data_IF_562964507011
#
_entry.id   IF_562964507011
#
_cell.length_a   1.000
_cell.length_b   1.000
_cell.length_c   1.000
_cell.angle_alpha   90.00
_cell.angle_beta   90.00
_cell.angle_gamma   90.00
#
_symmetry.space_group_name_H-M   'P 1'
#
loop_
_entity.id
_entity.type
_entity.pdbx_description
1 polymer ?
#
# COMPACT_ATOMS: atom_id res chain seq x y z
N UNK A 1 -14.75 -23.72 27.17
CA UNK A 1 -13.78 -23.11 27.03
C UNK A 1 -13.54 -22.29 25.69
N UNK A 2 -14.00 -20.75 26.42
CA UNK A 2 -13.71 -20.14 25.28
C UNK A 2 -12.34 -19.93 24.34
N UNK A 3 -11.73 -20.39 22.91
CA UNK A 3 -10.46 -20.09 22.23
C UNK A 3 -10.59 -18.66 22.27
N UNK A 4 -9.48 -17.95 22.69
CA UNK A 4 -8.61 -16.75 21.93
C UNK A 4 -9.09 -16.91 20.47
N UNK A 5 -9.15 -16.06 19.47
CA UNK A 5 -8.62 -16.13 18.24
C UNK A 5 -7.20 -15.29 18.35
N UNK A 6 -6.47 -16.22 18.05
CA UNK A 6 -5.05 -15.76 17.58
C UNK A 6 -5.38 -14.93 16.22
N UNK A 7 -4.77 -14.21 16.45
CA UNK A 7 -4.62 -12.91 15.38
C UNK A 7 -3.56 -13.24 14.58
N UNK A 8 -2.71 -13.92 13.16
CA UNK A 8 -2.19 -14.16 12.58
C UNK A 8 -1.10 -13.01 12.35
N UNK A 9 -0.40 -12.89 13.08
CA UNK A 9 0.70 -11.46 12.49
C UNK A 9 0.92 -11.44 10.75
N UNK A 10 0.37 -10.72 10.15
CA UNK A 10 0.09 -10.60 8.57
C UNK A 10 1.41 -10.64 8.19
N UNK A 11 2.13 -11.90 7.44
CA UNK A 11 3.15 -12.02 6.45
C UNK A 11 3.75 -11.28 6.36
N UNK A 12 3.62 -9.99 5.77
CA UNK A 12 4.06 -8.97 5.69
C UNK A 12 4.82 -8.40 6.36
N UNK A 13 4.57 -8.38 7.74
CA UNK A 13 4.97 -7.51 8.77
C UNK A 13 6.05 -8.65 9.51
N UNK A 14 6.09 -10.01 9.50
CA UNK A 14 6.69 -10.81 9.46
C UNK A 14 7.96 -10.55 8.47
N UNK A 15 8.05 -10.63 7.64
CA UNK A 15 9.11 -10.21 6.54
C UNK A 15 9.69 -9.03 6.75
N UNK A 16 9.14 -7.71 6.75
CA UNK A 16 9.38 -6.82 7.30
C UNK A 16 10.28 -6.10 8.74
N UNK A 17 9.98 -7.21 9.41
CA UNK A 17 10.83 -7.11 10.90
C UNK A 17 11.95 -8.01 10.53
N UNK A 18 12.43 -9.37 9.57
CA UNK A 18 13.33 -9.09 9.56
C UNK A 18 14.25 -8.40 8.95
N UNK A 19 13.66 -8.23 7.58
CA UNK A 19 14.69 -6.86 7.07
C UNK A 19 15.00 -5.86 7.89
N UNK A 20 14.29 -5.00 8.61
CA UNK A 20 14.51 -4.44 9.80
C UNK A 20 15.90 -4.46 10.51
N UNK A 21 15.37 -5.82 10.74
CA UNK A 21 16.32 -6.70 11.83
C UNK A 21 17.49 -6.85 11.28
N UNK A 22 18.06 -6.81 9.95
CA UNK A 22 19.03 -7.02 9.04
C UNK A 22 19.80 -5.59 8.43
N UNK A 23 19.03 -4.58 8.49
CA UNK A 23 19.38 -3.21 8.94
C UNK A 23 19.98 -2.67 9.73
N UNK A 24 19.02 -2.70 11.15
CA UNK A 24 19.35 -2.55 12.27
C UNK A 24 20.60 -3.24 12.89
N UNK A 25 20.93 -4.57 12.81
CA UNK A 25 22.55 -5.20 12.87
C UNK A 25 23.74 -4.72 11.88
N UNK A 26 23.10 -4.16 11.22
CA UNK A 26 23.87 -2.92 9.99
C UNK A 26 24.47 -4.50 8.48
N UNK A 27 23.83 -5.29 8.49
CA UNK A 27 24.07 -6.31 7.39
C UNK A 27 24.08 -5.89 6.07
N UNK A 28 22.70 -4.53 5.80
CA UNK A 28 22.79 -4.12 5.11
C UNK A 28 22.95 -2.78 5.50
N UNK A 29 24.28 -2.03 5.10
CA UNK A 29 24.51 -0.68 5.65
C UNK A 29 23.74 0.37 4.78
N UNK A 30 23.39 1.75 5.08
CA UNK A 30 22.91 2.85 4.67
C UNK A 30 23.74 2.85 3.52
N UNK A 31 22.39 2.97 2.09
CA UNK A 31 22.74 3.05 0.79
C UNK A 31 23.13 1.63 0.39
N UNK A 32 23.18 0.76 0.76
CA UNK A 32 23.07 -0.71 0.33
C UNK A 32 21.85 -0.81 -0.36
N UNK A 33 22.15 -2.01 -1.27
CA UNK A 33 21.19 -2.72 -2.20
C UNK A 33 20.35 -3.93 -1.63
N UNK A 34 19.42 -3.79 -1.04
CA UNK A 34 18.02 -5.30 -1.01
C UNK A 34 18.84 -6.00 -1.93
N UNK A 35 18.40 -7.31 -2.12
CA UNK A 35 18.05 -8.28 -3.18
C UNK A 35 16.63 -8.21 -4.00
N UNK A 36 16.77 -8.28 -5.03
CA UNK A 36 15.39 -7.73 -5.85
C UNK A 36 14.28 -8.63 -5.36
N UNK A 37 12.92 -8.02 -5.22
CA UNK A 37 12.08 -8.50 -4.95
C UNK A 37 11.71 -10.34 -5.46
N UNK A 38 12.32 -10.53 -6.47
CA UNK A 38 11.86 -12.05 -6.88
C UNK A 38 12.99 -12.81 -5.81
N UNK A 39 14.36 -12.59 -5.63
CA UNK A 39 15.40 -12.97 -4.62
C UNK A 39 14.94 -13.11 -3.11
N UNK A 40 14.01 -12.02 -2.61
CA UNK A 40 13.66 -12.18 -1.33
C UNK A 40 12.44 -12.82 -1.38
N UNK A 41 11.19 -13.61 -2.27
CA UNK A 41 10.55 -13.97 -2.21
C UNK A 41 11.03 -15.48 -2.37
N UNK A 42 12.16 -16.07 -3.05
CA UNK A 42 12.70 -16.86 -2.86
C UNK A 42 13.26 -16.94 -1.53
N UNK A 43 14.46 -16.74 -1.26
CA UNK A 43 15.13 -16.41 0.24
C UNK A 43 13.98 -16.96 1.37
N UNK A 44 13.25 -16.29 1.33
CA UNK A 44 12.14 -16.13 2.60
C UNK A 44 11.08 -16.85 2.19
N UNK A 45 11.01 -17.75 1.09
CA UNK A 45 9.79 -18.78 0.98
C UNK A 45 8.47 -18.58 0.92
N UNK A 46 8.26 -17.11 0.47
CA UNK A 46 6.85 -16.29 0.19
C UNK A 46 6.66 -15.67 -1.36
N UNK A 47 5.48 -15.77 -0.99
CA UNK A 47 4.57 -15.07 -2.78
C UNK A 47 5.33 -13.34 -2.56
N UNK A 48 5.59 -13.24 -3.97
CA UNK A 48 6.15 -11.85 -4.25
C UNK A 48 5.43 -10.87 -3.80
N UNK A 49 4.22 -10.78 -4.01
CA UNK A 49 3.29 -9.87 -3.51
C UNK A 49 3.13 -9.66 -1.85
N UNK A 50 3.86 -10.84 -1.21
CA UNK A 50 3.43 -10.20 0.03
C UNK A 50 5.08 -9.67 0.61
N UNK A 51 6.12 -10.00 -0.29
CA UNK A 51 7.09 -9.13 -0.30
C UNK A 51 7.29 -7.88 -0.45
N UNK A 52 6.53 -7.64 -1.46
CA UNK A 52 6.09 -6.11 -1.82
C UNK A 52 5.07 -5.36 -1.14
N UNK A 53 4.33 -6.20 -0.29
CA UNK A 53 3.58 -5.45 0.95
C UNK A 53 5.02 -4.90 2.02
N UNK A 54 5.48 -6.25 2.37
CA UNK A 54 7.17 -5.66 3.83
C UNK A 54 7.58 -4.71 2.58
N UNK A 55 7.92 -4.43 1.77
CA UNK A 55 8.74 -3.01 1.22
C UNK A 55 8.04 -1.96 1.23
N UNK A 56 7.24 -1.93 1.00
CA UNK A 56 5.90 -0.70 1.35
C UNK A 56 6.18 -0.20 2.60
N UNK A 57 5.90 -1.39 3.51
CA UNK A 57 5.54 -0.83 5.09
C UNK A 57 7.19 -0.15 5.27
N UNK A 58 8.41 -0.91 4.67
CA UNK A 58 9.67 -0.38 5.50
C UNK A 58 9.35 1.06 4.48
N UNK A 59 9.01 1.09 3.42
CA UNK A 59 9.44 2.38 2.41
C UNK A 59 8.04 3.48 3.54
N UNK A 60 7.88 3.43 4.01
CA UNK A 60 6.44 4.33 4.49
C UNK A 60 7.43 5.04 5.66
N UNK A 61 8.04 3.34 6.23
CA UNK A 61 8.68 4.05 7.77
C UNK A 61 10.22 4.40 7.61
N UNK A 62 10.54 4.80 5.85
CA UNK A 62 11.60 5.60 5.41
C UNK A 62 13.01 4.77 6.03
N UNK A 63 12.97 3.38 6.04
CA UNK A 63 13.82 2.57 6.26
C UNK A 63 14.31 1.68 4.63
N UNK A 64 13.72 1.80 3.87
CA UNK A 64 14.60 1.68 2.61
C UNK A 64 13.69 2.77 1.21
N UNK A 65 14.13 2.64 0.33
CA UNK A 65 13.92 3.41 -1.11
C UNK A 65 13.97 3.04 -1.74
N UNK A 66 12.63 2.67 -2.86
CA UNK A 66 12.40 1.66 -3.80
C UNK A 66 12.61 2.81 -5.23
N UNK A 67 13.57 2.34 -5.87
CA UNK A 67 14.33 3.50 -6.96
C UNK A 67 13.83 2.37 -8.63
N UNK A 68 13.05 2.86 -9.38
CA UNK A 68 12.13 2.45 -10.01
C UNK A 68 13.49 1.75 -11.35
N UNK A 69 13.36 1.04 -11.99
CA UNK A 69 14.82 0.67 -12.98
C UNK A 69 15.77 0.43 -11.99
N UNK A 70 16.28 0.59 -10.76
CA UNK A 70 17.64 0.78 -9.86
C UNK A 70 17.60 -0.25 -8.95
N UNK A 71 16.48 -0.31 -8.13
CA UNK A 71 16.54 -1.45 -7.36
C UNK A 71 15.83 -0.31 -6.17
N UNK A 72 16.09 -1.54 -4.60
CA UNK A 72 15.36 -1.14 -3.44
C UNK A 72 16.82 -1.03 -2.60
N UNK A 73 17.10 0.32 -1.72
CA UNK A 73 18.08 1.08 -1.28
C UNK A 73 17.61 0.52 0.57
N UNK A 74 18.51 0.82 1.17
CA UNK A 74 18.20 1.27 3.05
C UNK A 74 19.05 2.50 2.94
N UNK A 75 18.32 3.41 3.47
CA UNK A 75 18.05 4.74 3.89
C UNK A 75 18.87 4.89 5.19
N UNK A 76 19.51 6.00 4.91
CA UNK A 76 20.42 6.62 6.30
C UNK A 76 18.89 7.01 7.13
N UNK A 77 18.99 6.65 8.86
CA UNK A 77 18.27 7.11 9.96
C UNK A 77 18.40 8.76 9.60
N UNK A 78 17.10 9.34 9.20
CA UNK A 78 16.77 10.39 9.65
C UNK A 78 16.83 11.33 7.98
N UNK A 79 17.01 10.52 6.92
CA UNK A 79 17.25 10.57 5.53
C UNK A 79 15.90 10.35 5.21
N UNK A 80 14.85 11.39 4.82
CA UNK A 80 13.93 11.29 4.25
C UNK A 80 13.59 10.86 2.37
N UNK A 81 13.16 9.86 2.29
CA UNK A 81 13.08 9.97 0.61
C UNK A 81 13.39 11.01 -0.14
N UNK A 82 14.83 11.11 -1.00
CA UNK A 82 14.50 12.38 -1.75
C UNK A 82 13.14 12.91 -2.12
N UNK A 83 12.66 14.10 -2.30
CA UNK A 83 11.75 14.26 -2.76
C UNK A 83 12.01 14.25 -4.81
N UNK A 84 10.63 13.39 -5.24
CA UNK A 84 10.80 13.18 -6.52
C UNK A 84 10.97 14.87 -7.95
N UNK A 85 12.06 14.34 -8.50
CA UNK A 85 12.02 15.77 -9.51
C UNK A 85 10.53 16.32 -9.58
N UNK A 86 10.20 17.57 -9.25
CA UNK A 86 8.57 18.21 -9.61
C UNK A 86 8.17 17.45 -10.34
N UNK A 87 8.52 16.96 -11.66
CA UNK A 87 7.79 16.65 -13.07
C UNK A 87 7.86 14.99 -13.21
N UNK A 88 8.83 14.43 -12.38
CA UNK A 88 8.91 13.02 -12.65
C UNK A 88 7.40 12.40 -12.47
N UNK A 89 7.02 11.79 -12.91
CA UNK A 89 5.50 11.00 -12.75
C UNK A 89 5.90 10.16 -11.51
N UNK A 90 5.27 9.92 -10.45
CA UNK A 90 4.89 9.60 -9.10
C UNK A 90 5.31 7.92 -9.38
N UNK A 91 6.20 7.54 -8.46
CA UNK A 91 6.52 6.30 -8.70
C UNK A 91 5.57 5.49 -8.18
N UNK A 92 4.95 4.07 -8.49
CA UNK A 92 3.73 3.43 -7.55
C UNK A 92 4.08 3.37 -6.47
N UNK A 93 5.43 2.99 -5.37
CA UNK A 93 5.32 2.92 -4.22
C UNK A 93 4.99 4.73 -3.18
N UNK A 94 5.04 5.54 -4.43
CA UNK A 94 4.87 6.98 -3.88
C UNK A 94 3.43 7.22 -4.03
N UNK A 95 2.63 6.49 -4.77
CA UNK A 95 1.59 6.37 -5.15
C UNK A 95 0.57 5.79 -4.12
N UNK A 96 1.25 4.66 -3.86
CA UNK A 96 0.39 3.67 -2.61
C UNK A 96 1.01 4.71 -1.46
N UNK A 97 2.03 5.21 -1.05
CA UNK A 97 1.68 5.97 0.20
C UNK A 97 1.07 6.91 0.30
N UNK A 98 0.77 7.72 -0.93
CA UNK A 98 0.00 8.96 -0.81
C UNK A 98 -1.58 8.62 -0.85
N UNK A 99 -1.92 7.13 -1.20
CA UNK A 99 -3.29 6.92 -1.02
C UNK A 99 -3.63 5.96 0.30
N UNK A 100 -2.32 6.15 1.03
CA UNK A 100 -2.53 5.31 2.31
C UNK A 100 -3.02 6.56 3.05
N UNK A 101 -2.32 7.50 3.21
CA UNK A 101 -2.58 9.00 3.89
C UNK A 101 -3.81 9.15 3.71
N UNK A 102 -4.04 9.87 2.12
CA UNK A 102 -5.78 10.44 1.73
C UNK A 102 -6.73 9.41 1.91
N UNK A 103 -6.85 7.83 1.42
CA UNK A 103 -7.85 7.41 1.49
C UNK A 103 -8.24 6.58 3.00
N UNK A 104 -7.17 6.79 3.90
CA UNK A 104 -7.79 6.80 5.58
C UNK A 104 -8.28 8.02 5.96
N UNK A 105 -7.96 8.81 5.62
CA UNK A 105 -8.62 10.31 6.30
C UNK A 105 -9.73 10.41 5.44
N UNK A 106 -10.19 10.00 4.23
CA UNK A 106 -11.13 10.03 3.87
C UNK A 106 -12.49 9.08 4.28
N UNK A 107 -11.71 7.57 4.50
CA UNK A 107 -12.67 6.72 5.15
C UNK A 107 -13.19 7.46 6.84
N UNK A 108 -12.25 8.40 7.31
CA UNK A 108 -12.56 8.53 8.79
C UNK A 108 -13.31 10.01 8.66
N UNK A 109 -13.19 10.84 7.30
CA UNK A 109 -14.25 11.66 7.66
C UNK A 109 -15.90 11.15 7.01
N UNK A 110 -15.59 10.00 5.96
CA UNK A 110 -17.04 9.08 5.66
C UNK A 110 -17.64 8.78 6.77
N UNK A 111 -16.87 8.12 7.74
CA UNK A 111 -17.34 7.61 8.88
C UNK A 111 -18.42 8.65 9.92
N UNK A 112 -18.30 9.68 9.71
CA UNK A 112 -18.67 11.05 10.26
C UNK A 112 -19.94 11.34 9.64
N UNK A 113 -19.60 11.84 8.33
CA UNK A 113 -20.33 12.16 6.91
C UNK A 113 -21.31 11.62 6.44
N UNK A 114 -21.45 10.13 6.61
CA UNK A 114 -21.82 9.24 5.49
C UNK A 114 -23.28 9.32 5.75
N UNK A 115 -24.25 9.34 4.90
CA UNK A 115 -25.74 9.04 4.44
C UNK A 115 -25.91 7.73 4.12
N UNK A 116 -27.61 6.75 4.71
CA UNK A 116 -27.40 6.45 4.33
C UNK A 116 -27.33 5.41 2.75
N UNK A 117 -27.06 6.34 1.80
CA UNK A 117 -27.13 6.11 0.16
C UNK A 117 -25.85 6.02 0.02
N UNK A 118 -24.93 6.44 0.63
CA UNK A 118 -23.21 6.73 0.54
C UNK A 118 -22.81 5.35 1.76
N UNK A 119 -23.13 4.51 2.37
CA UNK A 119 -23.30 3.37 3.00
C UNK A 119 -23.77 2.34 2.27
N UNK A 120 -25.04 2.20 1.51
CA UNK A 120 -25.40 1.34 0.45
C UNK A 120 -24.33 1.30 -0.67
N UNK A 121 -23.60 2.63 -1.45
CA UNK A 121 -22.97 2.35 -2.34
C UNK A 121 -21.66 1.57 -2.00
N UNK A 122 -21.28 2.00 -0.74
CA UNK A 122 -19.96 1.02 -0.31
C UNK A 122 -20.17 -0.50 -0.26
N UNK A 123 -21.12 -0.69 0.52
CA UNK A 123 -21.68 -1.80 0.46
C UNK A 123 -21.71 -2.59 -0.61
N UNK A 124 -22.71 -2.11 -1.75
CA UNK A 124 -22.46 -2.73 -3.07
C UNK A 124 -21.28 -2.70 -3.94
N UNK A 125 -19.74 -1.95 -3.73
CA UNK A 125 -18.73 -2.11 -3.93
C UNK A 125 -18.02 -3.17 -3.65
N UNK A 126 -18.62 -3.34 -2.10
CA UNK A 126 -17.58 -4.61 -1.08
C UNK A 126 -18.38 -5.80 -2.07
N UNK A 127 -19.15 -6.10 -2.21
CA UNK A 127 -20.08 -7.10 -2.30
C UNK A 127 -19.81 -7.27 -4.11
N UNK A 128 -19.46 -6.77 -4.57
CA UNK A 128 -18.89 -6.41 -6.34
C UNK A 128 -17.08 -7.40 -6.48
N UNK A 129 -16.48 -6.33 -5.06
CA UNK A 129 -15.21 -7.24 -4.94
C UNK A 129 -15.14 -8.58 -4.22
N UNK A 130 -15.87 -9.13 -3.21
CA UNK A 130 -15.97 -10.21 -3.03
C UNK A 130 -16.56 -11.27 -3.83
N UNK A 131 -17.25 -11.27 -4.66
CA UNK A 131 -17.74 -11.88 -6.10
C UNK A 131 -16.41 -12.17 -6.98
N UNK A 132 -16.02 -11.07 -7.39
CA UNK A 132 -14.44 -10.75 -8.43
C UNK A 132 -13.72 -12.40 -7.58
N UNK A 133 -13.06 -11.73 -6.07
CA UNK A 133 -12.17 -12.56 -5.56
C UNK A 133 -12.64 -14.44 -5.36
N UNK A 134 -13.93 -14.41 -5.14
CA UNK A 134 -14.34 -15.76 -5.47
C UNK A 134 -14.21 -16.45 -6.76
N UNK A 135 -14.43 -15.58 -7.85
CA UNK A 135 -14.11 -16.07 -8.98
C UNK A 135 -12.69 -16.08 -9.27
N UNK A 136 -11.95 -16.11 -8.44
CA UNK A 136 -10.23 -15.79 -8.97
C UNK A 136 -9.79 -15.02 -9.80
N UNK A 137 -10.62 -13.20 -9.93
CA UNK A 137 -10.38 -12.34 -10.41
C UNK A 137 -9.93 -11.42 -9.67
N UNK A 138 -8.53 -10.74 -9.61
CA UNK A 138 -8.60 -9.45 -9.05
C UNK A 138 -8.94 -8.31 -9.91
N UNK A 139 -10.26 -7.79 -9.90
CA UNK A 139 -10.15 -6.80 -10.59
C UNK A 139 -9.47 -5.20 -10.27
N UNK A 140 -9.11 -4.46 -10.15
CA UNK A 140 -8.61 -3.36 -9.96
C UNK A 140 -9.78 -2.32 -10.30
N UNK A 141 -10.78 -2.35 -10.86
CA UNK A 141 -11.84 -1.98 -10.95
C UNK A 141 -12.60 -1.96 -10.26
N UNK A 142 -13.49 -2.63 -9.13
CA UNK A 142 -14.10 -2.62 -8.22
C UNK A 142 -13.21 -2.17 -6.98
N UNK A 143 -11.71 -2.59 -6.70
CA UNK A 143 -11.29 -2.19 -5.46
C UNK A 143 -11.41 -0.61 -5.72
N UNK A 144 -11.35 -0.29 -6.62
CA UNK A 144 -10.88 1.49 -7.29
C UNK A 144 -12.38 2.31 -7.04
N UNK A 145 -12.99 0.91 -7.22
CA UNK A 145 -14.85 1.88 -7.36
C UNK A 145 -15.03 2.12 -5.76
N UNK A 146 -14.50 0.68 -4.88
CA UNK A 146 -14.46 0.68 -3.24
C UNK A 146 -14.27 1.70 -2.57
N UNK A 147 -12.95 2.63 -3.42
CA UNK A 147 -12.26 3.50 -2.22
C UNK A 147 -12.76 5.33 -2.64
N UNK A 148 -13.45 4.91 -4.25
CA UNK A 148 -13.80 6.17 -4.62
C UNK A 148 -15.46 6.04 -3.98
N UNK A 149 -16.02 5.28 -3.53
CA UNK A 149 -17.27 5.51 -3.08
C UNK A 149 -16.96 5.85 -1.16
N UNK A 150 -15.71 5.38 -0.63
CA UNK A 150 -15.42 5.87 0.17
C UNK A 150 -15.35 7.31 0.46
N UNK A 151 -14.59 7.94 -0.71
CA UNK A 151 -14.27 9.01 -1.11
C UNK A 151 -15.50 10.57 -0.61
N UNK A 152 -16.44 9.52 -1.69
CA UNK A 152 -17.81 10.00 -2.16
C UNK A 152 -18.60 10.60 -1.18
N UNK A 153 -18.73 9.40 0.03
CA UNK A 153 -19.52 9.45 1.44
C UNK A 153 -18.74 10.70 2.08
N UNK A 154 -17.19 11.35 2.17
CA UNK A 154 -16.96 12.61 2.69
C UNK A 154 -17.06 13.78 2.34
N UNK A 155 -18.47 14.16 1.52
CA UNK A 155 -18.92 14.71 0.93
C UNK A 155 -17.86 16.36 0.29
N UNK A 156 -17.09 15.52 -0.04
CA UNK A 156 -15.53 16.80 -0.31
C UNK A 156 -15.12 16.70 -1.87
N UNK A 157 -15.88 17.48 -2.95
CA UNK A 157 -15.50 17.15 -4.33
C UNK A 157 -13.90 17.12 -4.60
N UNK A 158 -13.06 17.53 -3.59
CA UNK A 158 -11.78 18.02 -3.86
C UNK A 158 -11.29 16.85 -3.53
N UNK A 159 -11.63 15.90 -2.55
CA UNK A 159 -10.69 14.83 -2.06
C UNK A 159 -11.71 12.97 -2.86
N UNK A 160 -12.30 13.59 -3.45
CA UNK A 160 -12.95 12.47 -4.55
C UNK A 160 -11.94 12.61 -5.56
N UNK A 161 -11.97 13.66 -5.99
CA UNK A 161 -10.40 14.16 -7.56
C UNK A 161 -9.35 13.71 -7.00
N UNK A 162 -9.14 14.08 -6.02
CA UNK A 162 -7.17 13.04 -5.36
C UNK A 162 -7.41 11.76 -5.70
N UNK A 163 -7.91 11.45 -5.03
CA UNK A 163 -8.33 10.09 -5.04
C UNK A 163 -8.41 9.31 -6.61
N UNK A 164 -9.40 10.23 -7.25
CA UNK A 164 -9.25 9.32 -8.77
C UNK A 164 -8.12 9.49 -9.51
N UNK A 165 -7.48 10.52 -9.14
CA UNK A 165 -5.97 10.93 -9.95
C UNK A 165 -5.10 10.05 -9.45
N UNK A 166 -4.96 9.72 -7.98
CA UNK A 166 -3.83 8.50 -7.57
C UNK A 166 -4.23 6.81 -8.00
N UNK A 167 -5.91 6.99 -8.61
CA UNK A 167 -5.67 5.22 -9.01
C UNK A 167 -5.60 5.63 -10.59
N UNK A 168 -5.91 6.34 -11.27
CA UNK A 168 -5.50 6.25 -12.47
C UNK A 168 -3.93 6.97 -12.94
N UNK A 169 -3.04 7.74 -12.10
CA UNK A 169 -1.46 7.35 -12.27
C UNK A 169 -1.41 5.88 -12.28
N UNK A 170 -1.89 5.23 -11.11
CA UNK A 170 -1.52 3.31 -10.93
C UNK A 170 -1.25 2.83 -12.42
N UNK A 171 -2.18 2.91 -13.19
CA UNK A 171 -2.40 2.40 -14.66
C UNK A 171 -1.56 2.30 -15.49
N UNK A 172 -0.46 2.90 -15.15
CA UNK A 172 0.89 2.87 -15.75
C UNK A 172 1.38 1.28 -15.97
N UNK A 173 2.27 0.60 -16.90
CA UNK A 173 2.70 -0.42 -17.19
C UNK A 173 3.60 -0.33 -15.90
N UNK A 174 3.34 -1.74 -14.60
CA UNK A 174 4.56 -2.25 -14.01
C UNK A 174 5.28 -3.01 -14.32
#
# INVERSE_FOLDING_TARGET
MPFQSIEPRRLYRQIADQIRGLIRSGEYASGARLPPERDLAKQLGVSRPSVREALIALEVEGLVEVRIGSGIYVLAPGQDAKPSEPDAPAGPFELLRARYVIEAECAALAAKSAKRQHVAAIEQALDEMEREHGDGRKSLASDRLFHLRVAEATGNGALVHVVKTLWEERTGPL
#
